data_IF_524292412506
#
_entry.id   IF_524292412506
#
_cell.length_a   1.000
_cell.length_b   1.000
_cell.length_c   1.000
_cell.angle_alpha   90.00
_cell.angle_beta   90.00
_cell.angle_gamma   90.00
#
_symmetry.space_group_name_H-M   'P 1'
#
loop_
_entity.id
_entity.type
_entity.pdbx_description
1 polymer ?
#
# COMPACT_ATOMS: atom_id res chain seq x y z
N UNK A 1 -2.89 7.84 -9.53
CA UNK A 1 -3.74 6.70 -8.81
C UNK A 1 -4.03 6.43 -7.65
N UNK A 2 -4.85 7.22 -7.11
CA UNK A 2 -5.57 6.67 -5.39
C UNK A 2 -6.18 5.95 -5.89
N UNK A 3 -5.28 4.54 -5.00
CA UNK A 3 -6.50 3.27 -4.90
C UNK A 3 -6.86 3.59 -3.58
N UNK A 4 -8.34 3.48 -3.88
CA UNK A 4 -9.44 3.07 -2.80
C UNK A 4 -9.95 1.91 -2.43
N UNK A 5 -8.93 1.00 -1.75
CA UNK A 5 -8.84 -0.32 -0.96
C UNK A 5 -9.59 0.02 -0.18
N UNK A 6 -10.13 -0.74 0.66
CA UNK A 6 -10.50 -0.74 2.03
C UNK A 6 -9.78 -2.60 2.37
N UNK A 7 -9.43 -2.32 3.79
CA UNK A 7 -8.79 -3.91 4.57
C UNK A 7 -9.36 -5.50 3.82
N UNK A 8 -11.31 -4.78 4.14
CA UNK A 8 -11.25 -6.47 3.33
C UNK A 8 -11.46 -6.47 1.57
N UNK A 9 -11.62 -5.48 1.00
CA UNK A 9 -10.95 -5.41 -0.66
C UNK A 9 -9.69 -6.19 -0.81
N UNK A 10 -8.65 -5.61 0.10
CA UNK A 10 -7.37 -6.43 -0.23
C UNK A 10 -6.87 -7.53 -0.13
N UNK A 11 -8.06 -8.35 1.39
CA UNK A 11 -7.83 -9.67 1.82
C UNK A 11 -8.58 -10.02 0.86
N UNK A 12 -9.93 -9.95 0.37
CA UNK A 12 -10.09 -10.45 -0.83
C UNK A 12 -9.60 -11.35 -1.99
N UNK A 13 -8.84 -9.88 -2.57
CA UNK A 13 -8.24 -9.83 -3.64
C UNK A 13 -7.03 -11.11 -3.34
N UNK A 14 -6.53 -10.49 -2.05
CA UNK A 14 -5.39 -11.79 -1.50
C UNK A 14 -5.61 -13.57 -1.49
N UNK A 15 -7.21 -12.91 -1.41
CA UNK A 15 -7.27 -14.98 -1.15
C UNK A 15 -7.70 -15.36 -2.75
N UNK A 16 -8.50 -14.46 -3.52
CA UNK A 16 -8.47 -14.93 -4.97
C UNK A 16 -7.14 -14.96 -5.67
N UNK A 17 -6.15 -14.27 -5.36
CA UNK A 17 -4.40 -14.20 -5.92
C UNK A 17 -4.06 -15.93 -5.77
N UNK A 18 -4.51 -16.12 -3.86
CA UNK A 18 -3.69 -17.34 -3.78
C UNK A 18 -4.46 -18.40 -4.19
N UNK A 19 -5.98 -18.43 -4.26
CA UNK A 19 -6.17 -19.96 -5.25
C UNK A 19 -6.01 -19.65 -6.72
N UNK A 20 -5.81 -18.84 -7.26
CA UNK A 20 -5.01 -18.58 -8.54
C UNK A 20 -3.95 -19.40 -8.99
N UNK A 21 -3.18 -18.89 -8.28
CA UNK A 21 -1.62 -19.46 -8.02
C UNK A 21 -1.71 -20.94 -7.67
N UNK A 22 -2.75 -21.64 -6.73
CA UNK A 22 -2.48 -22.94 -6.39
C UNK A 22 -3.05 -23.54 -7.65
N UNK A 23 -3.65 -22.98 -8.57
CA UNK A 23 -4.17 -23.53 -9.66
C UNK A 23 -3.21 -23.53 -11.10
N UNK A 24 -2.57 -22.59 -10.85
CA UNK A 24 -1.42 -22.76 -12.13
C UNK A 24 -0.32 -22.92 -11.57
N UNK A 25 0.07 -23.47 -10.62
CA UNK A 25 1.11 -24.41 -10.08
C UNK A 25 0.77 -25.91 -10.12
N UNK A 26 -0.73 -26.55 -10.06
CA UNK A 26 -1.32 -27.40 -10.72
C UNK A 26 -1.51 -27.86 -12.27
N UNK A 27 -1.16 -26.62 -12.71
CA UNK A 27 -1.69 -27.21 -14.03
C UNK A 27 -0.90 -27.09 -14.62
N UNK A 28 -0.89 -28.36 -16.30
CA UNK A 28 -0.56 -28.82 -17.28
C UNK A 28 -0.49 -27.84 -18.61
N UNK A 29 -1.65 -27.14 -18.47
CA UNK A 29 -1.89 -26.12 -19.64
C UNK A 29 -1.35 -25.34 -20.27
N UNK A 30 -0.27 -25.05 -20.83
CA UNK A 30 0.20 -23.86 -21.39
C UNK A 30 -0.19 -22.64 -21.61
N UNK A 31 -1.22 -22.99 -22.13
CA UNK A 31 -2.18 -21.72 -22.40
C UNK A 31 -3.07 -21.27 -21.51
N UNK A 32 -3.55 -22.06 -20.23
CA UNK A 32 -4.24 -21.79 -19.24
C UNK A 32 -3.36 -20.96 -18.09
N UNK A 33 -2.13 -21.57 -18.04
CA UNK A 33 -1.29 -20.85 -17.30
C UNK A 33 -0.67 -19.49 -18.17
N UNK A 34 -0.28 -19.25 -18.79
CA UNK A 34 0.17 -17.67 -19.64
C UNK A 34 -1.18 -16.67 -19.00
N UNK A 35 -2.56 -17.27 -19.56
CA UNK A 35 -3.67 -16.24 -18.87
C UNK A 35 -3.57 -16.07 -17.69
N UNK A 36 -3.88 -17.03 -16.75
CA UNK A 36 -4.35 -16.60 -15.64
C UNK A 36 -2.55 -16.24 -14.59
N UNK A 37 -1.46 -16.22 -15.49
CA UNK A 37 -0.20 -15.57 -14.98
C UNK A 37 0.00 -14.39 -15.18
N UNK A 38 -0.99 -13.47 -15.85
CA UNK A 38 -1.21 -12.47 -16.63
C UNK A 38 -2.00 -11.74 -14.88
N UNK A 39 -3.27 -12.33 -15.11
CA UNK A 39 -3.70 -12.02 -13.62
C UNK A 39 -3.33 -11.86 -12.74
N UNK A 40 -2.59 -13.07 -12.24
CA UNK A 40 -1.85 -12.80 -11.03
C UNK A 40 -1.01 -11.93 -11.24
N UNK A 41 -0.53 -10.82 -12.29
CA UNK A 41 0.23 -10.01 -12.07
C UNK A 41 -0.47 -9.06 -11.74
N UNK A 42 -1.71 -8.54 -12.44
CA UNK A 42 -2.56 -7.58 -11.87
C UNK A 42 -2.54 -7.50 -10.60
N UNK A 43 -3.00 -8.38 -10.12
CA UNK A 43 -3.61 -8.36 -8.69
C UNK A 43 -2.30 -8.46 -7.67
N UNK A 44 -1.31 -8.53 -7.88
CA UNK A 44 -0.20 -8.56 -7.32
C UNK A 44 -0.07 -7.25 -7.36
N UNK A 45 0.36 -6.27 -8.59
CA UNK A 45 0.49 -4.50 -8.58
C UNK A 45 -0.58 -4.13 -7.91
N UNK A 46 -2.07 -4.20 -7.55
CA UNK A 46 -2.66 -4.24 -6.67
C UNK A 46 -2.27 -3.97 -5.45
N UNK A 47 -2.10 -4.94 -4.95
CA UNK A 47 -1.37 -5.63 -3.78
C UNK A 47 -0.46 -4.29 -3.26
N UNK A 48 0.92 -4.56 -4.08
CA UNK A 48 2.25 -4.09 -3.64
C UNK A 48 1.43 -2.35 -3.50
N UNK A 49 0.46 -1.74 -4.18
CA UNK A 49 -0.19 -0.18 -4.70
C UNK A 49 -0.47 -0.01 -3.10
N UNK A 50 -1.99 -0.70 -2.79
CA UNK A 50 -1.78 -0.96 -0.98
C UNK A 50 -1.23 -0.49 -0.58
N UNK A 51 -0.40 -1.49 -0.36
CA UNK A 51 0.73 -1.49 0.64
C UNK A 51 1.54 -0.61 0.82
N UNK A 52 2.26 0.04 -0.35
CA UNK A 52 2.36 1.22 0.02
C UNK A 52 1.98 2.42 -0.10
N UNK A 53 0.60 2.63 -0.32
CA UNK A 53 -0.37 3.66 0.54
C UNK A 53 -0.79 3.39 1.89
N UNK A 54 -0.64 2.29 2.33
CA UNK A 54 -0.55 1.92 4.08
C UNK A 54 -0.09 2.16 4.74
N UNK A 55 1.55 1.87 4.55
CA UNK A 55 3.04 2.25 4.49
C UNK A 55 3.15 4.00 4.50
N UNK A 56 2.73 4.96 3.43
CA UNK A 56 2.38 5.71 3.24
C UNK A 56 1.78 6.80 4.58
N UNK A 57 0.70 6.38 5.00
CA UNK A 57 -0.17 6.77 5.98
C UNK A 57 0.20 6.36 6.96
N UNK A 58 0.46 5.15 7.32
CA UNK A 58 1.01 5.36 9.23
C UNK A 58 2.09 6.05 9.35
N UNK A 59 3.18 6.13 8.46
CA UNK A 59 4.54 6.74 8.22
C UNK A 59 4.04 8.34 8.29
N UNK A 60 2.94 8.88 7.50
CA UNK A 60 2.21 10.38 7.98
C UNK A 60 1.98 10.52 9.64
N UNK A 61 0.80 8.92 9.66
CA UNK A 61 0.19 9.46 11.22
C UNK A 61 0.92 9.07 12.54
N UNK A 62 2.38 8.49 12.29
CA UNK A 62 3.65 8.32 13.56
C UNK A 62 4.00 10.07 13.73
N UNK A 63 4.45 10.41 12.52
CA UNK A 63 5.24 11.75 12.12
C UNK A 63 4.49 12.80 12.82
N UNK A 64 2.99 12.78 12.57
CA UNK A 64 1.86 13.82 13.22
C UNK A 64 1.51 13.64 14.49
N UNK A 65 1.61 12.08 15.13
CA UNK A 65 1.61 12.16 16.45
C UNK A 65 2.93 12.68 17.26
N UNK A 66 3.93 11.84 16.59
CA UNK A 66 5.28 12.91 17.47
C UNK A 66 5.13 14.60 17.23
N UNK A 67 4.26 15.17 16.06
CA UNK A 67 4.44 16.64 16.16
C UNK A 67 3.43 16.69 17.10
N UNK A 68 2.44 16.24 17.55
CA UNK A 68 1.71 16.62 18.41
C UNK A 68 2.04 16.58 20.10
N UNK A 69 3.00 15.68 20.04
CA UNK A 69 4.11 15.23 21.58
C UNK A 69 4.12 16.64 21.85
N UNK A 70 5.05 17.23 20.90
CA UNK A 70 6.00 18.12 21.00
C UNK A 70 5.23 19.57 21.12
N UNK A 71 4.08 19.58 20.43
CA UNK A 71 3.55 20.99 20.10
C UNK A 71 1.92 20.57 19.88
N UNK A 72 1.67 20.34 21.62
CA UNK A 72 0.02 20.13 21.80
C UNK A 72 -0.69 21.71 21.69
N UNK A 73 -0.60 22.69 21.26
CA UNK A 73 -1.64 23.68 21.15
C UNK A 73 -1.66 23.65 19.20
N UNK A 74 -1.00 22.61 18.63
CA UNK A 74 -0.74 23.06 17.38
C UNK A 74 -2.38 22.36 16.82
N UNK A 75 -3.16 23.30 15.57
CA UNK A 75 -3.94 22.66 15.48
C UNK A 75 -3.63 21.91 14.21
N UNK A 76 -5.11 20.76 14.60
CA UNK A 76 -4.26 19.63 13.29
C UNK A 76 -3.91 19.49 12.06
N UNK A 77 -4.36 21.27 10.89
CA UNK A 77 -4.11 21.61 10.30
C UNK A 77 -2.54 21.63 10.07
N UNK A 78 -1.99 22.27 10.95
CA UNK A 78 -0.29 22.50 11.29
C UNK A 78 0.25 21.71 11.55
N UNK A 79 -0.25 20.66 12.02
CA UNK A 79 0.65 19.24 12.38
C UNK A 79 0.57 18.44 11.07
N UNK A 80 -0.39 18.37 10.11
CA UNK A 80 -0.48 17.47 8.96
C UNK A 80 0.70 18.21 7.99
N UNK A 81 0.66 19.62 8.03
CA UNK A 81 1.23 20.41 6.90
C UNK A 81 3.07 20.08 7.29
N UNK A 82 2.87 19.73 8.76
CA UNK A 82 4.41 19.84 9.35
C UNK A 82 5.15 18.42 8.80
N UNK A 83 3.73 17.32 9.10
CA UNK A 83 4.43 16.61 8.63
C UNK A 83 4.77 15.80 7.12
N UNK A 84 3.62 16.22 6.30
CA UNK A 84 3.98 16.21 5.06
C UNK A 84 5.64 16.86 4.36
N UNK A 85 6.07 17.84 5.52
CA UNK A 85 7.14 18.49 5.23
C UNK A 85 8.55 17.76 5.55
N UNK A 86 8.27 17.15 7.10
CA UNK A 86 9.62 16.22 7.30
C UNK A 86 9.61 15.03 6.70
N UNK A 87 8.60 14.51 6.28
CA UNK A 87 9.18 13.05 5.21
C UNK A 87 9.03 13.33 4.06
N UNK A 88 9.27 14.67 3.18
CA UNK A 88 9.49 15.20 2.03
C UNK A 88 10.69 15.14 2.24
N UNK A 89 11.60 15.79 3.44
CA UNK A 89 13.02 16.44 3.64
C UNK A 89 13.49 14.79 3.72
N UNK A 90 12.99 14.22 4.34
CA UNK A 90 13.33 12.67 4.55
C UNK A 90 14.47 11.78 3.66
N UNK A 91 12.90 12.19 2.45
CA UNK A 91 13.66 11.44 1.58
C UNK A 91 14.76 12.19 0.35
N UNK A 92 14.51 13.55 0.47
CA UNK A 92 15.38 14.18 0.00
C UNK A 92 17.19 14.05 0.38
N UNK A 93 16.61 14.01 1.81
CA UNK A 93 18.22 13.61 2.42
C UNK A 93 18.66 12.01 2.09
N UNK A 94 18.20 11.06 1.68
CA UNK A 94 18.59 9.85 1.15
C UNK A 94 18.56 9.58 -0.19
N UNK A 95 18.26 10.67 -1.11
CA UNK A 95 19.24 10.87 -2.49
C UNK A 95 20.95 11.19 -2.13
#
# INVERSE_FOLDING_TARGET
MNIYLTESEYDAISFAWSQIKTEIEACSDDSFVIEAGEAIRQLSSIQDKYRKAKRKSEIFYAVRAKFKESFPEASSSTLGKLARKAIKMSKEKKK
#
